data_IF_950587062399
#
_entry.id   IF_950587062399
#
_cell.length_a   1.000
_cell.length_b   1.000
_cell.length_c   1.000
_cell.angle_alpha   90.00
_cell.angle_beta   90.00
_cell.angle_gamma   90.00
#
_symmetry.space_group_name_H-M   'P 1'
#
loop_
_entity.id
_entity.type
_entity.pdbx_description
1 polymer ?
#
# COMPACT_ATOMS: atom_id res chain seq x y z
N UNK A 1 -29.91 -15.99 13.94
CA UNK A 1 -28.90 -16.73 13.59
C UNK A 1 -28.34 -16.13 12.53
N UNK A 2 -27.59 -14.92 12.23
CA UNK A 2 -27.82 -14.51 10.66
C UNK A 2 -26.33 -15.15 10.36
N UNK A 3 -26.66 -16.16 9.30
CA UNK A 3 -25.51 -16.84 8.86
C UNK A 3 -24.92 -15.61 7.52
N UNK A 4 -23.94 -14.67 7.50
CA UNK A 4 -23.35 -13.59 6.90
C UNK A 4 -22.84 -15.08 5.67
N UNK A 5 -23.46 -14.68 4.36
CA UNK A 5 -22.89 -15.09 3.63
C UNK A 5 -21.49 -14.84 3.34
N UNK A 6 -21.00 -16.06 2.98
CA UNK A 6 -19.23 -16.01 2.41
C UNK A 6 -19.04 -14.88 1.52
N UNK A 7 -19.95 -14.19 0.94
CA UNK A 7 -19.47 -13.53 -0.35
C UNK A 7 -19.02 -12.12 0.10
N UNK A 8 -18.28 -11.87 0.89
CA UNK A 8 -17.32 -10.47 0.99
C UNK A 8 -15.75 -11.10 2.05
N UNK A 9 -15.65 -12.24 1.70
CA UNK A 9 -14.29 -12.39 1.79
C UNK A 9 -13.39 -11.65 1.34
N UNK A 10 -12.71 -10.41 1.89
CA UNK A 10 -12.19 -9.75 1.57
C UNK A 10 -10.68 -10.66 0.75
N UNK A 11 -10.32 -9.62 -0.65
CA UNK A 11 -9.10 -9.92 -1.48
C UNK A 11 -7.83 -9.99 -0.62
N UNK A 12 -7.96 -9.47 0.30
CA UNK A 12 -6.48 -8.92 0.89
C UNK A 12 -7.07 -8.70 2.36
N UNK A 13 -6.32 -9.79 2.67
CA UNK A 13 -6.24 -9.42 5.03
C UNK A 13 -5.31 -8.95 5.50
N UNK A 14 -5.28 -7.52 6.19
CA UNK A 14 -4.47 -7.05 6.67
C UNK A 14 -3.78 -7.99 8.12
N UNK A 15 -3.12 -8.20 8.79
CA UNK A 15 -2.37 -8.83 10.02
C UNK A 15 -1.56 -7.89 10.98
N UNK A 16 -1.26 -7.61 11.53
CA UNK A 16 -0.38 -6.82 12.13
C UNK A 16 0.41 -7.68 13.21
N UNK A 17 1.97 -7.95 13.20
CA UNK A 17 2.45 -8.49 13.72
C UNK A 17 4.04 -7.48 14.46
N UNK A 18 4.71 -8.19 15.12
CA UNK A 18 5.76 -7.68 16.01
C UNK A 18 6.62 -7.11 15.11
N UNK A 19 7.11 -7.71 14.25
CA UNK A 19 7.81 -7.35 12.76
C UNK A 19 7.53 -6.91 11.89
N UNK A 20 6.06 -6.88 11.23
CA UNK A 20 5.77 -5.83 10.48
C UNK A 20 4.72 -6.14 10.34
N UNK A 21 3.70 -5.41 9.21
CA UNK A 21 2.45 -5.87 8.45
C UNK A 21 2.61 -6.96 7.29
N UNK A 22 1.72 -7.55 7.29
CA UNK A 22 1.26 -8.94 6.48
C UNK A 22 0.09 -9.09 5.54
N UNK A 23 0.32 -8.77 4.11
CA UNK A 23 -1.01 -8.76 3.98
C UNK A 23 -1.52 -9.85 3.17
N UNK A 24 -2.29 -10.68 3.94
CA UNK A 24 -2.78 -12.26 3.33
C UNK A 24 -3.60 -12.06 2.18
N UNK A 25 -2.90 -12.41 1.06
CA UNK A 25 -3.65 -12.79 -0.39
C UNK A 25 -4.44 -14.04 -0.65
N UNK A 26 -4.94 -14.67 -1.79
CA UNK A 26 -5.34 -15.81 -2.13
C UNK A 26 -4.12 -16.51 -2.50
N UNK A 27 -3.22 -15.85 -3.08
CA UNK A 27 -1.88 -17.19 -2.76
C UNK A 27 -0.63 -16.91 -2.50
N UNK A 28 -1.15 -16.01 -0.92
CA UNK A 28 0.17 -16.35 -0.31
C UNK A 28 0.19 -14.80 0.94
N UNK A 29 0.74 -14.41 1.15
CA UNK A 29 1.15 -12.93 1.91
C UNK A 29 2.58 -12.48 1.72
N UNK A 30 2.27 -10.96 1.23
CA UNK A 30 3.13 -9.57 1.22
C UNK A 30 3.69 -9.57 2.24
N UNK A 31 4.60 -9.06 2.66
CA UNK A 31 4.95 -8.48 4.17
C UNK A 31 6.21 -7.78 4.07
N UNK A 32 5.64 -6.55 4.59
CA UNK A 32 6.14 -5.29 5.04
C UNK A 32 6.85 -5.08 6.39
N UNK A 33 8.13 -5.27 6.46
CA UNK A 33 8.73 -4.73 8.10
C UNK A 33 8.66 -3.33 8.65
N UNK A 34 8.15 -3.15 10.12
CA UNK A 34 8.45 -1.88 10.31
C UNK A 34 8.94 -1.04 9.90
N UNK A 35 10.60 -1.98 9.79
CA UNK A 35 11.66 -0.55 9.45
C UNK A 35 11.66 -0.12 7.46
N UNK A 36 10.90 -0.65 7.44
CA UNK A 36 10.43 -0.25 5.77
C UNK A 36 8.99 0.65 5.79
N UNK A 37 8.91 0.95 6.78
CA UNK A 37 7.58 2.00 7.38
C UNK A 37 7.93 3.19 7.63
N UNK A 38 7.93 4.18 6.44
CA UNK A 38 8.83 5.90 6.89
C UNK A 38 7.58 6.61 7.54
N UNK A 39 6.63 6.22 7.23
CA UNK A 39 5.35 6.67 8.00
C UNK A 39 3.97 6.16 7.90
N UNK A 40 3.16 7.04 8.74
CA UNK A 40 1.39 6.30 8.74
C UNK A 40 0.80 7.64 9.25
N UNK A 41 -0.45 8.09 8.48
CA UNK A 41 -1.17 9.00 8.87
C UNK A 41 -2.35 8.74 7.98
N UNK A 42 -3.46 9.74 8.20
CA UNK A 42 -4.79 9.48 8.04
C UNK A 42 -5.16 10.62 7.19
N UNK A 43 -6.08 9.52 6.27
CA UNK A 43 -6.96 10.65 5.31
C UNK A 43 -8.16 10.76 5.57
N UNK A 44 -8.94 11.97 4.54
CA UNK A 44 -10.11 11.61 4.53
C UNK A 44 -10.30 11.55 2.56
N UNK A 45 -11.35 10.90 2.36
CA UNK A 45 -11.34 10.61 1.14
C UNK A 45 -12.78 9.63 0.98
N UNK A 46 -13.47 10.73 0.04
CA UNK A 46 -14.98 10.51 -0.06
C UNK A 46 -15.89 10.04 1.11
N UNK A 47 -15.49 11.33 1.79
CA UNK A 47 -16.34 11.45 3.05
C UNK A 47 -15.88 10.03 4.41
N UNK A 48 -14.90 9.67 3.74
CA UNK A 48 -14.31 8.04 4.67
C UNK A 48 -13.31 8.42 5.59
N UNK A 49 -13.14 7.99 6.51
CA UNK A 49 -11.14 8.11 6.98
C UNK A 49 -10.13 6.97 6.29
N UNK A 50 -9.65 7.23 5.74
CA UNK A 50 -8.23 6.49 5.15
C UNK A 50 -7.26 6.21 5.67
N UNK A 51 -6.59 4.92 6.77
CA UNK A 51 -5.31 5.09 6.72
C UNK A 51 -4.21 4.67 5.62
N UNK A 52 -3.03 5.88 5.89
CA UNK A 52 -2.30 5.85 4.42
C UNK A 52 -1.33 5.36 4.93
N UNK A 53 -0.42 4.47 4.52
CA UNK A 53 1.19 3.78 4.44
C UNK A 53 1.79 4.59 3.38
N UNK A 54 3.28 4.57 4.07
CA UNK A 54 4.40 5.25 3.06
C UNK A 54 5.48 4.40 3.46
N UNK A 55 6.02 3.70 2.25
CA UNK A 55 6.95 2.93 2.86
C UNK A 55 8.22 3.57 2.01
N UNK A 56 9.42 3.37 2.95
CA UNK A 56 10.72 3.86 2.36
C UNK A 56 11.23 3.51 1.27
N UNK A 57 11.24 2.07 0.85
CA UNK A 57 11.61 1.58 -0.24
C UNK A 57 10.57 0.71 -0.36
N UNK A 58 10.69 0.69 -2.13
CA UNK A 58 9.76 -1.07 -2.52
C UNK A 58 10.68 -1.82 -2.39
N UNK A 59 11.63 -1.77 -2.64
CA UNK A 59 13.11 -3.53 -2.96
C UNK A 59 12.28 -4.66 -2.32
N UNK A 60 12.11 -4.20 -0.71
CA UNK A 60 12.31 -5.23 -0.24
C UNK A 60 10.71 -5.84 0.07
N UNK A 61 9.86 -5.24 -0.57
CA UNK A 61 8.43 -5.42 -0.22
C UNK A 61 8.09 -5.71 -1.76
N UNK A 62 8.71 -5.71 -2.92
CA UNK A 62 8.29 -6.03 -3.98
C UNK A 62 9.48 -7.58 -4.14
N UNK A 63 10.25 -7.40 -3.41
CA UNK A 63 11.61 -8.73 -4.06
C UNK A 63 10.63 -10.06 -3.48
N UNK A 64 10.21 -9.71 -2.15
CA UNK A 64 9.44 -10.83 -1.47
C UNK A 64 8.07 -10.87 -1.67
N UNK A 65 7.89 -10.75 -3.20
CA UNK A 65 6.59 -11.22 -3.79
C UNK A 65 6.64 -12.27 -4.77
N UNK A 66 5.11 -13.02 -5.10
CA UNK A 66 4.90 -13.87 -6.47
C UNK A 66 4.27 -12.66 -6.97
N UNK A 67 4.10 -12.67 -8.62
CA UNK A 67 3.71 -12.59 -9.38
C UNK A 67 1.60 -12.38 -9.14
N UNK A 68 1.19 -13.81 -8.47
CA UNK A 68 0.00 -13.95 -8.20
C UNK A 68 -0.16 -13.05 -6.65
N UNK A 69 0.56 -12.87 -5.99
CA UNK A 69 0.41 -12.20 -4.94
C UNK A 69 0.33 -10.44 -5.55
N UNK A 70 1.24 -10.06 -6.33
CA UNK A 70 1.04 -8.97 -7.10
C UNK A 70 -0.09 -8.47 -7.77
N UNK A 71 -0.44 -9.47 -8.44
CA UNK A 71 -1.61 -9.61 -9.11
C UNK A 71 -3.01 -9.02 -8.35
N UNK A 72 -3.30 -9.97 -6.97
CA UNK A 72 -4.19 -9.94 -6.25
C UNK A 72 -4.06 -8.59 -5.32
N UNK A 73 -2.80 -8.19 -5.01
CA UNK A 73 -2.65 -6.51 -4.58
C UNK A 73 -3.34 -5.81 -5.46
N UNK A 74 -2.58 -5.94 -6.80
CA UNK A 74 -2.94 -4.62 -7.80
C UNK A 74 -4.77 -4.85 -7.77
N UNK A 75 -5.67 -6.09 -7.89
CA UNK A 75 -6.71 -6.27 -7.64
C UNK A 75 -7.36 -5.92 -6.48
N UNK A 76 -6.70 -5.49 -5.23
CA UNK A 76 -7.46 -4.88 -4.22
C UNK A 76 -7.81 -3.69 -3.70
N UNK A 77 -9.27 -3.30 -3.18
CA UNK A 77 -9.57 -2.37 -2.92
C UNK A 77 -8.49 -0.96 -2.89
N UNK A 78 -7.79 -1.29 -2.24
CA UNK A 78 -6.54 -0.77 -0.94
C UNK A 78 -6.00 -0.19 -2.35
N UNK A 79 -5.47 -0.92 -3.48
CA UNK A 79 -4.58 -0.08 -4.81
C UNK A 79 -5.19 0.50 -5.95
N UNK A 80 -6.83 -0.30 -5.83
CA UNK A 80 -7.15 0.08 -6.96
C UNK A 80 -7.84 1.56 -6.64
N UNK A 81 -8.36 1.96 -5.40
CA UNK A 81 -9.05 3.20 -5.10
C UNK A 81 -8.08 4.25 -5.44
N UNK A 82 -6.91 3.95 -5.51
CA UNK A 82 -5.73 5.14 -6.51
C UNK A 82 -6.20 5.14 -7.73
N UNK A 83 -6.38 4.77 -8.23
CA UNK A 83 -7.17 4.61 -10.02
C UNK A 83 -8.36 5.43 -9.99
N UNK A 84 -9.55 4.78 -9.18
CA UNK A 84 -10.72 5.76 -8.66
C UNK A 84 -10.07 6.79 -8.32
N UNK A 85 -10.04 7.08 -7.28
CA UNK A 85 -9.22 9.06 -7.08
C UNK A 85 -9.18 9.66 -8.68
N UNK A 86 -7.89 8.93 -9.66
CA UNK A 86 -7.85 9.56 -10.69
C UNK A 86 -8.65 9.17 -11.62
N UNK A 87 -9.13 8.02 -11.71
CA UNK A 87 -10.84 8.28 -12.56
C UNK A 87 -11.86 9.64 -11.97
N UNK A 88 -11.59 10.04 -10.87
CA UNK A 88 -12.98 10.87 -10.18
C UNK A 88 -12.37 11.97 -10.48
N UNK A 89 -11.17 12.68 -10.64
CA UNK A 89 -10.55 13.58 -10.87
C UNK A 89 -10.18 13.85 -12.80
N UNK A 90 -10.56 12.88 -13.32
CA UNK A 90 -11.40 13.01 -14.79
C UNK A 90 -11.99 14.15 -15.18
N UNK A 91 -12.60 14.51 -13.76
CA UNK A 91 -13.43 16.27 -14.25
C UNK A 91 -12.38 17.18 -14.55
N UNK A 92 -11.34 16.56 -13.46
CA UNK A 92 -9.95 17.64 -13.32
C UNK A 92 -8.91 17.07 -13.69
N UNK A 93 -8.25 17.74 -14.96
CA UNK A 93 -7.04 17.23 -15.74
C UNK A 93 -5.96 17.11 -14.47
N UNK A 94 -5.71 15.97 -14.63
CA UNK A 94 -4.00 15.47 -14.15
C UNK A 94 -3.28 16.14 -15.94
N UNK A 95 -2.05 17.39 -15.31
CA UNK A 95 -1.96 17.51 -16.54
C UNK A 95 -0.68 17.21 -17.02
N UNK A 96 -0.27 17.23 -18.29
CA UNK A 96 0.17 16.05 -18.65
C UNK A 96 1.67 16.13 -18.22
N UNK A 97 2.36 17.53 -17.90
CA UNK A 97 3.19 18.21 -17.12
C UNK A 97 3.59 17.68 -15.88
N UNK A 98 2.98 17.09 -15.24
CA UNK A 98 3.06 16.12 -14.00
C UNK A 98 3.29 15.07 -14.25
N UNK A 99 2.71 14.12 -14.64
CA UNK A 99 2.91 12.92 -15.43
C UNK A 99 4.77 13.05 -16.27
N UNK A 100 4.49 13.56 -17.00
CA UNK A 100 5.67 13.75 -17.27
C UNK A 100 7.28 14.08 -16.37
N UNK A 101 6.76 15.03 -15.39
CA UNK A 101 7.76 14.93 -14.70
C UNK A 101 7.89 14.22 -13.04
N UNK A 102 6.89 13.11 -13.38
CA UNK A 102 6.74 12.17 -12.62
C UNK A 102 8.21 10.98 -13.56
N UNK A 103 7.66 10.80 -14.76
CA UNK A 103 8.27 9.77 -15.54
C UNK A 103 9.74 10.35 -15.74
N UNK A 104 9.78 12.04 -15.94
CA UNK A 104 11.51 12.09 -15.68
C UNK A 104 12.32 12.18 -15.01
N UNK A 105 11.77 11.86 -13.66
CA UNK A 105 12.11 12.22 -12.07
C UNK A 105 12.70 10.70 -12.15
N UNK A 106 11.63 10.05 -12.64
CA UNK A 106 12.19 8.35 -12.12
C UNK A 106 12.71 8.04 -13.47
N UNK A 107 12.90 8.31 -14.56
CA UNK A 107 13.66 8.13 -15.33
C UNK A 107 15.39 8.54 -15.52
N UNK A 108 15.10 9.48 -14.27
CA UNK A 108 16.71 9.60 -13.98
C UNK A 108 17.46 8.60 -13.53
N UNK A 109 17.16 7.59 -12.88
CA UNK A 109 17.71 6.53 -12.62
C UNK A 109 17.25 5.29 -13.31
N UNK A 110 17.93 5.07 -14.52
CA UNK A 110 17.43 3.62 -15.49
C UNK A 110 16.29 3.91 -16.37
N UNK A 111 16.36 3.40 -17.31
CA UNK A 111 14.77 2.88 -17.77
C UNK A 111 14.12 2.26 -17.07
N UNK A 112 13.52 2.89 -15.92
CA UNK A 112 12.24 2.20 -15.29
C UNK A 112 11.06 1.26 -15.71
N UNK A 113 10.66 2.36 -16.81
CA UNK A 113 9.75 1.55 -17.49
C UNK A 113 10.13 0.66 -18.48
N UNK A 114 10.96 0.49 -18.47
CA UNK A 114 11.86 -0.97 -19.13
C UNK A 114 12.10 -1.86 -18.05
N UNK A 115 12.60 -1.65 -16.93
CA UNK A 115 12.63 -2.42 -15.75
C UNK A 115 11.51 -2.85 -15.40
N UNK A 116 10.47 -2.05 -14.81
CA UNK A 116 8.91 -2.30 -14.50
C UNK A 116 8.68 -3.18 -15.83
N UNK A 117 8.50 -3.10 -16.78
CA UNK A 117 8.32 -3.71 -17.22
C UNK A 117 8.54 -5.02 -17.69
N UNK A 118 9.95 -5.34 -17.38
CA UNK A 118 10.50 -6.69 -17.37
C UNK A 118 9.93 -7.45 -16.18
N UNK A 119 9.78 -6.96 -15.11
CA UNK A 119 9.10 -7.33 -13.91
C UNK A 119 7.86 -7.91 -13.93
N UNK A 120 6.84 -7.77 -15.32
CA UNK A 120 5.67 -7.90 -15.06
C UNK A 120 4.74 -7.74 -14.19
N UNK A 121 3.79 -8.44 -13.67
CA UNK A 121 2.60 -7.99 -12.73
C UNK A 121 2.81 -7.06 -11.49
N UNK A 122 4.38 -7.48 -11.29
CA UNK A 122 5.05 -6.87 -9.84
C UNK A 122 5.26 -6.00 -10.20
N UNK A 123 5.99 -5.24 -11.68
CA UNK A 123 6.40 -3.78 -12.32
C UNK A 123 5.33 -2.82 -12.17
N UNK A 124 3.99 -3.30 -12.87
CA UNK A 124 2.69 -2.86 -12.66
C UNK A 124 2.04 -2.13 -11.27
N UNK A 125 2.22 -3.21 -10.35
CA UNK A 125 2.02 -3.04 -8.31
C UNK A 125 2.82 -1.71 -8.66
N UNK A 126 3.75 -2.08 -8.52
CA UNK A 126 5.43 -0.62 -8.10
C UNK A 126 4.64 0.62 -8.57
N UNK A 127 4.16 0.55 -10.17
CA UNK A 127 3.74 2.14 -10.73
C UNK A 127 2.48 2.72 -10.25
N UNK A 128 1.72 1.31 -9.46
CA UNK A 128 0.31 1.71 -8.86
C UNK A 128 0.72 2.68 -7.61
N UNK A 129 1.47 2.07 -6.90
CA UNK A 129 2.43 2.54 -5.32
C UNK A 129 2.89 4.39 -5.71
N UNK A 130 3.70 4.08 -6.77
CA UNK A 130 3.84 5.17 -7.12
C UNK A 130 3.02 6.51 -7.23
N UNK A 131 1.71 6.28 -8.33
CA UNK A 131 0.73 6.71 -8.57
C UNK A 131 0.19 7.01 -7.35
N UNK A 132 -0.23 6.13 -6.25
CA UNK A 132 -1.00 6.46 -4.98
C UNK A 132 -0.20 7.75 -4.06
N UNK A 133 1.36 7.33 -4.13
CA UNK A 133 2.26 8.35 -3.22
C UNK A 133 2.03 10.08 -3.82
N UNK A 134 2.18 10.07 -5.34
CA UNK A 134 1.71 10.84 -5.49
C UNK A 134 0.41 12.04 -5.46
N UNK A 135 -0.19 10.89 -5.64
CA UNK A 135 -2.14 11.08 -6.00
C UNK A 135 -2.30 11.52 -4.36
N UNK A 136 -2.29 10.70 -3.66
CA UNK A 136 -2.57 10.66 -2.14
C UNK A 136 -1.59 11.18 -1.16
N UNK A 137 -0.28 11.02 -1.21
CA UNK A 137 0.57 11.41 -0.13
C UNK A 137 0.79 9.99 0.78
N UNK A 138 0.44 8.62 0.15
CA UNK A 138 0.75 7.79 0.30
C UNK A 138 0.80 6.26 -0.03
N UNK A 139 1.57 5.20 -0.53
CA UNK A 139 1.96 4.40 -1.06
C UNK A 139 0.77 3.03 -1.21
N UNK A 140 -0.05 3.18 -0.28
CA UNK A 140 -1.26 2.02 0.27
C UNK A 140 -2.07 2.80 1.51
N UNK A 141 -3.28 2.37 0.58
CA UNK A 141 -4.60 3.33 1.85
C UNK A 141 -5.66 2.01 2.13
N UNK A 142 -5.75 2.23 3.67
CA UNK A 142 -6.80 1.18 4.08
C UNK A 142 -8.17 2.11 4.52
N UNK A 143 -8.90 1.47 3.90
CA UNK A 143 -10.19 2.27 4.76
C UNK A 143 -10.80 0.94 5.94
N UNK A 144 -11.98 2.02 6.66
CA UNK A 144 -12.55 0.82 7.48
C UNK A 144 -13.65 -0.08 7.23
N UNK A 145 -12.84 -0.71 5.66
CA UNK A 145 -13.08 -1.66 5.23
C UNK A 145 -12.46 -3.05 4.93
N UNK A 146 -11.03 -3.13 5.42
CA UNK A 146 -10.16 -3.19 4.67
C UNK A 146 -9.23 -3.75 6.45
N UNK A 147 -9.65 -3.08 7.29
CA UNK A 147 -9.60 -2.68 8.89
C UNK A 147 -10.39 -3.42 9.84
N UNK A 148 -9.75 -4.07 11.06
CA UNK A 148 -10.71 -4.99 11.69
C UNK A 148 -11.11 -4.38 13.02
N UNK A 149 -10.53 -2.54 13.49
CA UNK A 149 -10.90 -1.82 13.73
C UNK A 149 -11.02 -0.32 13.83
N UNK A 150 -11.64 0.79 14.40
CA UNK A 150 -11.65 1.63 13.66
C UNK A 150 -10.29 2.35 13.42
N UNK A 151 -10.12 3.33 12.42
CA UNK A 151 -9.08 3.80 11.52
C UNK A 151 -8.32 4.73 12.31
N UNK A 152 -8.64 5.39 13.54
CA UNK A 152 -7.86 6.38 14.19
C UNK A 152 -6.73 5.31 15.76
N UNK A 153 -7.70 4.00 15.66
CA UNK A 153 -7.23 3.35 16.97
C UNK A 153 -6.10 2.48 16.24
N UNK A 154 -6.22 1.83 14.81
CA UNK A 154 -5.12 1.34 13.98
C UNK A 154 -3.91 2.42 13.76
N UNK A 155 -4.27 3.48 13.07
CA UNK A 155 -2.73 4.27 13.23
C UNK A 155 -2.34 4.42 14.35
N UNK A 156 -3.11 4.71 15.46
CA UNK A 156 -2.58 4.72 16.69
C UNK A 156 -1.20 3.63 16.98
N UNK A 157 -2.14 2.06 16.64
CA UNK A 157 -1.48 1.03 17.18
C UNK A 157 -0.27 0.84 16.05
N UNK A 158 -0.60 0.82 14.81
CA UNK A 158 0.46 1.28 13.82
C UNK A 158 2.16 1.57 13.83
N UNK A 159 1.58 3.09 14.49
CA UNK A 159 2.35 4.01 14.94
C UNK A 159 3.56 3.54 16.21
N UNK A 160 2.54 3.06 17.12
CA UNK A 160 3.69 2.24 17.79
C UNK A 160 4.15 1.40 17.45
N UNK A 161 3.85 0.16 17.06
CA UNK A 161 4.68 -0.77 16.59
C UNK A 161 6.02 0.20 15.54
N UNK A 162 5.60 0.60 14.76
CA UNK A 162 6.86 1.05 13.94
C UNK A 162 7.73 2.16 15.39
N UNK A 163 7.25 2.36 15.99
CA UNK A 163 7.83 3.69 16.95
C UNK A 163 8.93 2.45 17.45
N UNK A 164 8.24 1.49 18.20
CA UNK A 164 9.29 0.29 19.11
C UNK A 164 10.50 -0.22 18.35
N UNK A 165 10.04 -0.62 16.63
CA UNK A 165 10.56 -1.06 16.14
C UNK A 165 12.47 -0.13 15.39
N UNK A 166 11.99 1.44 15.80
CA UNK A 166 13.40 2.06 15.25
C UNK A 166 13.54 2.00 17.17
N UNK A 167 13.15 1.66 18.18
CA UNK A 167 13.95 1.64 19.22
C UNK A 167 14.32 0.56 20.10
N UNK A 168 14.28 -0.93 19.17
CA UNK A 168 14.67 -2.17 19.46
C UNK A 168 15.31 -3.09 18.40
N UNK A 169 16.46 -2.73 17.82
CA UNK A 169 16.36 -3.32 16.03
C UNK A 169 17.42 -4.73 16.48
N UNK A 170 17.04 -5.25 17.97
CA UNK A 170 17.73 -6.18 18.19
C UNK A 170 16.72 -7.72 19.16
N UNK A 171 14.75 -7.06 19.07
CA UNK A 171 14.07 -8.19 19.45
C UNK A 171 13.92 -8.36 20.59
N UNK A 172 14.88 -7.70 21.67
CA UNK A 172 15.01 -8.02 22.73
C UNK A 172 13.97 -7.84 23.68
N UNK A 173 13.14 -8.40 24.69
CA UNK A 173 11.91 -8.11 24.63
C UNK A 173 12.36 -7.32 26.16
N UNK A 174 11.18 -6.50 26.95
CA UNK A 174 11.73 -6.37 27.98
C UNK A 174 10.92 -7.45 29.30
#
# INVERSE_FOLDING_TARGET
>A
MFIIPCYFKRPVDLALTFAGLELHTRHGAAFIPWQDVSGIGLMLFAEDWCLGLILSSYDNFLNNMTPEVAQDLKGSAMVRRVLWRRLLRIGMYWPARKARRLWSRLARKRDLAAVLKGLGEVGDLAELLLISRESSGYDLLFTRFDLDRPTRKMEALMESYRRSSVVNPLGVRP
#
